data_IF_991883106750
#
_entry.id   IF_991883106750
#
_cell.length_a   1.000
_cell.length_b   1.000
_cell.length_c   1.000
_cell.angle_alpha   90.00
_cell.angle_beta   90.00
_cell.angle_gamma   90.00
#
_symmetry.space_group_name_H-M   'P 1'
#
loop_
_entity.id
_entity.type
_entity.pdbx_description
1 polymer ?
#
# COMPACT_ATOMS: atom_id res chain seq x y z
N UNK A 1 -12.26 -6.46 14.83
CA UNK A 1 -13.30 -5.15 15.06
C UNK A 1 -12.44 -4.14 15.96
N UNK A 2 -11.33 -3.39 14.70
CA UNK A 2 -11.19 -2.53 15.62
C UNK A 2 -11.87 -1.06 14.84
N UNK A 3 -12.40 0.16 15.80
CA UNK A 3 -13.48 0.97 15.35
C UNK A 3 -12.36 2.04 14.74
N UNK A 4 -10.91 2.11 14.86
CA UNK A 4 -10.00 3.15 14.52
C UNK A 4 -10.37 3.22 12.82
N UNK A 5 -10.28 2.04 12.60
CA UNK A 5 -10.15 2.21 10.96
C UNK A 5 -11.10 2.44 9.76
N UNK A 6 -12.45 3.34 10.29
CA UNK A 6 -13.37 4.07 10.02
C UNK A 6 -13.17 5.57 10.13
N UNK A 7 -11.86 6.16 10.60
CA UNK A 7 -11.41 7.53 10.67
C UNK A 7 -10.90 7.75 9.62
N UNK A 8 -10.13 6.69 8.29
CA UNK A 8 -9.54 7.16 7.59
C UNK A 8 -10.43 8.05 6.08
N UNK A 9 -10.34 8.70 5.95
CA UNK A 9 -11.45 9.69 4.64
C UNK A 9 -10.88 9.10 3.40
N UNK A 10 -9.40 8.44 3.76
CA UNK A 10 -9.38 7.97 1.70
C UNK A 10 -9.56 7.09 1.76
N UNK A 11 -9.89 6.12 3.33
CA UNK A 11 -10.77 4.27 3.02
C UNK A 11 -12.20 4.30 3.41
N UNK A 12 -13.07 5.70 3.58
CA UNK A 12 -14.02 5.37 3.92
C UNK A 12 -14.69 6.46 2.67
N UNK A 13 -14.29 6.93 1.95
CA UNK A 13 -15.19 7.49 0.73
C UNK A 13 -14.88 6.24 -0.46
N UNK A 14 -13.92 5.22 -0.30
CA UNK A 14 -13.47 3.89 -1.16
C UNK A 14 -14.57 2.86 -0.56
N UNK A 15 -14.05 2.44 0.61
CA UNK A 15 -14.30 1.37 1.70
C UNK A 15 -15.81 1.28 1.86
N UNK A 16 -16.49 1.89 1.88
CA UNK A 16 -18.13 1.65 1.88
C UNK A 16 -19.18 1.30 0.51
N UNK A 17 -17.84 1.33 -1.02
CA UNK A 17 -19.19 1.75 -2.12
C UNK A 17 -18.62 0.23 -2.85
N UNK A 18 -17.70 -0.73 -2.09
CA UNK A 18 -17.44 -2.22 -2.75
C UNK A 18 -16.82 -3.01 -2.04
N UNK A 19 -17.47 -4.52 -1.81
CA UNK A 19 -17.02 -5.50 -0.93
C UNK A 19 -15.95 -5.83 -0.50
N UNK A 20 -15.25 -5.01 0.49
CA UNK A 20 -13.75 -5.30 1.24
C UNK A 20 -13.58 -7.01 2.01
N UNK A 21 -12.67 -7.19 1.59
CA UNK A 21 -11.98 -8.23 2.10
C UNK A 21 -10.66 -8.11 3.28
N UNK A 22 -10.48 -8.04 4.33
CA UNK A 22 -9.86 -7.32 5.35
C UNK A 22 -8.67 -8.43 5.87
N UNK A 23 -7.45 -8.65 5.53
CA UNK A 23 -7.01 -9.95 5.78
C UNK A 23 -6.50 -9.55 7.26
N UNK A 24 -6.35 -10.28 8.53
CA UNK A 24 -6.15 -10.62 9.36
C UNK A 24 -4.53 -10.83 9.58
N UNK A 25 -3.89 -9.85 10.94
CA UNK A 25 -2.40 -9.79 10.60
C UNK A 25 -2.12 -10.50 12.20
N UNK A 26 -2.70 -11.23 12.77
CA UNK A 26 -2.59 -11.91 14.37
C UNK A 26 -2.37 -13.66 14.45
N UNK A 27 -2.85 -14.28 13.38
CA UNK A 27 -2.99 -15.40 13.60
C UNK A 27 -1.77 -15.90 12.90
N UNK A 28 -1.41 -17.41 13.61
CA UNK A 28 -0.16 -18.45 13.08
C UNK A 28 -0.72 -18.86 11.97
N UNK A 29 -1.50 -18.48 10.92
CA UNK A 29 -2.43 -18.54 9.64
C UNK A 29 -1.81 -17.58 8.44
N UNK A 30 -0.99 -17.25 8.19
CA UNK A 30 -0.26 -16.59 7.11
C UNK A 30 -1.00 -17.02 5.87
N UNK A 31 -0.90 -18.49 5.72
CA UNK A 31 -1.16 -19.45 5.09
C UNK A 31 -2.97 -19.34 4.33
N UNK A 32 -3.75 -19.44 5.56
CA UNK A 32 -5.13 -18.89 5.16
C UNK A 32 -5.34 -17.76 4.58
N UNK A 33 -4.35 -16.87 5.21
CA UNK A 33 -5.00 -15.10 4.52
C UNK A 33 -4.74 -15.09 2.90
N UNK A 34 -3.68 -16.07 2.73
CA UNK A 34 -2.91 -15.70 1.43
C UNK A 34 -4.18 -17.01 0.58
N UNK A 35 -4.69 -18.10 1.17
CA UNK A 35 -5.93 -18.72 0.63
C UNK A 35 -7.04 -18.26 0.91
N UNK A 36 -7.27 -17.29 1.60
CA UNK A 36 -8.41 -16.21 1.75
C UNK A 36 -8.33 -15.35 0.20
N UNK A 37 -6.85 -14.33 0.12
CA UNK A 37 -7.35 -13.53 -1.15
C UNK A 37 -7.60 -14.37 -2.30
N UNK A 38 -6.76 -15.95 -2.66
CA UNK A 38 -7.29 -16.82 -4.01
C UNK A 38 -8.75 -16.85 -4.12
N UNK A 39 -9.12 -17.18 -2.92
CA UNK A 39 -10.78 -17.30 -3.13
C UNK A 39 -11.74 -16.54 -3.24
N UNK A 40 -11.27 -15.07 -2.92
CA UNK A 40 -12.12 -13.79 -3.37
C UNK A 40 -11.12 -13.82 -4.45
N UNK A 41 -10.45 -14.00 -4.91
CA UNK A 41 -9.88 -13.40 -6.52
C UNK A 41 -10.50 -14.46 -7.73
N UNK A 42 -10.64 -15.86 -7.19
CA UNK A 42 -11.39 -16.12 -7.91
C UNK A 42 -12.84 -16.37 -8.80
N UNK A 43 -13.53 -15.35 -7.73
CA UNK A 43 -14.78 -14.84 -7.53
C UNK A 43 -14.75 -13.62 -8.67
N UNK A 44 -13.78 -12.97 -8.86
CA UNK A 44 -13.72 -11.97 -9.51
C UNK A 44 -14.42 -11.62 -10.88
N UNK A 45 -14.97 -10.38 -11.38
CA UNK A 45 -15.55 -9.95 -12.54
C UNK A 45 -14.97 -9.44 -13.33
N UNK A 46 -15.13 -9.60 -14.47
CA UNK A 46 -14.29 -8.42 -15.35
C UNK A 46 -13.62 -6.98 -15.20
N UNK A 47 -15.22 -6.71 -14.23
CA UNK A 47 -14.93 -4.91 -14.02
C UNK A 47 -14.75 -5.23 -12.31
N UNK A 48 -14.70 -5.80 -11.48
CA UNK A 48 -13.95 -5.81 -9.99
C UNK A 48 -12.49 -5.46 -10.24
N UNK A 49 -12.13 -4.87 -9.08
CA UNK A 49 -11.30 -4.35 -8.51
C UNK A 49 -10.62 -5.23 -7.51
N UNK A 50 -9.36 -5.41 -7.04
CA UNK A 50 -8.91 -5.68 -5.82
C UNK A 50 -7.79 -4.61 -5.36
N UNK A 51 -8.22 -4.51 -3.88
CA UNK A 51 -7.17 -3.30 -3.42
C UNK A 51 -6.66 -4.03 -2.17
N UNK A 52 -5.17 -4.11 -2.53
CA UNK A 52 -4.19 -4.68 -1.14
C UNK A 52 -3.12 -3.38 -0.61
N UNK A 53 -2.59 -3.36 0.43
CA UNK A 53 -1.61 -2.32 1.21
C UNK A 53 -0.49 -3.34 1.22
N UNK A 54 0.27 -3.18 0.58
CA UNK A 54 1.39 -4.19 0.76
C UNK A 54 2.30 -3.25 1.96
N UNK A 55 1.86 -2.57 2.49
CA UNK A 55 2.92 -1.65 4.31
C UNK A 55 2.04 -2.66 4.84
N UNK A 56 1.05 -3.66 5.09
CA UNK A 56 0.48 -4.21 5.97
C UNK A 56 -0.35 -2.83 7.10
N UNK A 57 0.56 -1.90 7.21
CA UNK A 57 0.12 -0.69 8.60
C UNK A 57 0.41 0.50 7.72
N UNK A 58 -0.41 1.18 8.51
CA UNK A 58 0.08 2.63 8.64
C UNK A 58 1.43 3.14 8.93
N UNK A 59 2.73 3.91 7.99
CA UNK A 59 3.87 4.31 8.48
C UNK A 59 3.90 5.11 9.68
N UNK A 60 5.28 4.32 10.66
CA UNK A 60 5.70 5.24 11.13
C UNK A 60 6.83 5.19 11.62
N UNK A 61 8.13 6.08 11.42
CA UNK A 61 9.45 6.11 11.79
C UNK A 61 9.94 4.77 12.34
N UNK A 62 9.48 5.07 13.58
CA UNK A 62 10.25 4.02 14.48
C UNK A 62 9.39 2.36 13.82
N UNK A 63 8.28 1.87 12.92
CA UNK A 63 8.33 1.27 12.98
C UNK A 63 8.61 0.92 11.43
N UNK A 64 8.98 2.19 10.09
CA UNK A 64 9.72 2.02 9.19
C UNK A 64 11.02 1.17 9.63
N UNK A 65 11.88 2.01 10.61
CA UNK A 65 13.22 1.55 10.62
C UNK A 65 13.49 -0.09 11.44
N UNK A 66 12.29 -0.20 12.08
CA UNK A 66 12.40 -1.78 12.88
C UNK A 66 11.92 -2.52 11.65
N UNK A 67 11.15 -2.37 10.53
CA UNK A 67 10.76 -3.17 9.35
C UNK A 67 11.94 -3.83 8.66
N UNK A 68 12.92 -2.49 8.33
CA UNK A 68 13.70 -2.35 7.35
C UNK A 68 15.22 -3.20 7.62
N UNK A 69 15.50 -3.11 9.58
CA UNK A 69 16.50 -3.98 10.56
C UNK A 69 15.68 -5.45 10.18
N UNK A 70 14.47 -5.77 10.45
CA UNK A 70 14.27 -7.29 10.43
C UNK A 70 14.56 -7.85 9.05
N UNK A 71 14.80 -7.26 7.58
CA UNK A 71 15.23 -8.20 6.57
C UNK A 71 16.22 -8.24 6.63
N UNK A 72 17.19 -7.51 7.69
CA UNK A 72 18.45 -7.85 7.78
C UNK A 72 19.13 -9.17 7.68
N UNK A 73 18.32 -9.42 8.69
CA UNK A 73 18.97 -10.88 9.10
C UNK A 73 18.04 -12.05 8.06
N UNK A 74 16.81 -11.55 7.78
CA UNK A 74 15.88 -12.48 6.72
C UNK A 74 15.81 -12.74 5.16
N UNK A 75 16.48 -11.40 4.66
CA UNK A 75 16.68 -10.77 3.55
C UNK A 75 17.67 -9.96 2.85
N UNK A 76 18.98 -10.22 2.98
CA UNK A 76 19.90 -9.45 3.39
C UNK A 76 19.99 -8.49 2.20
N UNK A 77 20.01 -9.17 0.89
CA UNK A 77 19.68 -8.46 -0.72
C UNK A 77 18.54 -7.26 -0.59
N UNK A 78 17.28 -7.99 -0.08
CA UNK A 78 16.00 -7.19 0.23
C UNK A 78 16.64 -6.03 1.21
N UNK A 79 17.37 -6.25 2.16
CA UNK A 79 17.49 -5.09 3.09
C UNK A 79 18.34 -4.00 2.58
N UNK A 80 19.37 -4.47 1.76
CA UNK A 80 20.83 -3.64 1.13
C UNK A 80 19.73 -2.20 -0.35
N UNK A 81 18.59 -3.20 -0.67
CA UNK A 81 18.06 -2.36 -1.88
C UNK A 81 16.82 -1.44 -0.74
N UNK A 82 16.12 -2.07 0.22
CA UNK A 82 15.34 -0.67 0.58
C UNK A 82 15.82 -0.21 1.80
N UNK A 83 16.87 -0.26 2.16
CA UNK A 83 17.36 0.54 3.76
C UNK A 83 17.26 1.87 3.54
N UNK A 84 17.05 2.71 2.12
CA UNK A 84 17.22 4.03 1.68
C UNK A 84 15.46 4.73 1.80
N UNK A 85 14.46 3.36 2.05
CA UNK A 85 13.28 4.21 2.00
C UNK A 85 13.26 5.50 3.15
N UNK A 86 13.07 6.31 3.19
CA UNK A 86 12.60 7.85 3.78
C UNK A 86 11.31 7.73 4.31
N UNK A 87 10.31 7.57 3.22
CA UNK A 87 8.71 7.82 3.56
C UNK A 87 7.92 6.37 3.83
N UNK A 88 8.18 5.12 2.88
CA UNK A 88 7.76 4.15 2.98
C UNK A 88 7.71 2.99 3.61
N UNK A 89 7.32 2.14 4.23
CA UNK A 89 7.51 0.47 5.12
C UNK A 89 7.81 -0.30 3.63
N UNK A 90 8.37 -0.94 4.01
CA UNK A 90 9.13 -2.04 3.32
C UNK A 90 7.80 -2.87 2.83
N UNK A 91 7.51 -3.03 1.44
CA UNK A 91 6.57 -3.73 0.78
C UNK A 91 6.60 -5.16 1.49
N UNK A 92 5.25 -5.51 1.75
CA UNK A 92 5.05 -7.34 1.49
C UNK A 92 4.68 -8.23 0.56
N UNK A 93 4.89 -8.83 -0.19
CA UNK A 93 4.93 -8.96 -1.41
C UNK A 93 3.93 -9.95 -1.63
N UNK A 94 4.15 -10.93 -0.82
CA UNK A 94 3.13 -12.04 -0.69
C UNK A 94 1.29 -12.36 -1.08
N UNK A 95 1.51 -11.34 -0.68
CA UNK A 95 -0.38 -10.85 -0.92
C UNK A 95 -0.44 -10.41 -1.75
N UNK A 96 0.32 -9.62 -2.66
CA UNK A 96 0.11 -9.07 -4.26
C UNK A 96 0.17 -9.57 -4.93
N UNK A 97 1.56 -10.98 -4.34
CA UNK A 97 2.02 -12.07 -5.77
C UNK A 97 0.48 -13.05 -5.87
N UNK A 98 0.38 -13.50 -4.24
CA UNK A 98 -1.06 -13.93 -4.83
C UNK A 98 -2.46 -13.82 -5.51
N UNK A 99 -2.60 -12.33 -5.28
CA UNK A 99 -4.08 -11.90 -5.99
C UNK A 99 -3.24 -11.64 -7.54
N UNK A 100 -2.28 -11.46 -7.90
CA UNK A 100 -1.38 -11.67 -9.07
C UNK A 100 -1.31 -13.01 -10.08
N UNK A 101 -1.12 -14.05 -9.08
CA UNK A 101 -1.22 -15.47 -9.51
C UNK A 101 -3.36 -15.62 -9.69
N UNK A 102 -3.71 -15.07 -8.80
CA UNK A 102 -5.10 -15.95 -8.79
C UNK A 102 -5.60 -15.05 -10.19
N UNK A 103 -5.16 -13.47 -10.50
CA UNK A 103 -5.63 -12.53 -11.84
C UNK A 103 -4.81 -12.34 -12.83
N UNK A 104 -4.70 -13.55 -13.54
CA UNK A 104 -3.29 -13.55 -14.77
C UNK A 104 -3.16 -12.46 -15.72
N UNK A 105 -4.54 -12.36 -16.18
CA UNK A 105 -4.81 -10.95 -16.61
C UNK A 105 -4.99 -9.38 -16.47
N UNK A 106 -5.24 -9.45 -14.70
CA UNK A 106 -5.51 -8.41 -14.03
C UNK A 106 -4.19 -6.87 -14.66
N UNK A 107 -4.92 -6.13 -14.79
CA UNK A 107 -3.92 -4.94 -15.15
C UNK A 107 -3.68 -4.73 -13.42
N UNK A 108 -2.49 -4.32 -13.21
CA UNK A 108 -1.29 -3.20 -12.08
C UNK A 108 -1.86 -1.93 -11.82
N UNK A 109 -2.49 -1.33 -10.79
CA UNK A 109 -2.79 0.12 -10.78
C UNK A 109 -1.69 -0.02 -9.08
N UNK A 110 -1.10 1.05 -9.08
CA UNK A 110 -0.10 1.94 -8.14
C UNK A 110 -0.91 2.81 -7.92
N UNK A 111 -0.96 3.03 -6.45
CA UNK A 111 -1.74 4.27 -6.15
C UNK A 111 -0.81 4.47 -4.68
N UNK A 112 -0.54 6.04 -4.78
CA UNK A 112 0.19 7.19 -3.58
C UNK A 112 -0.10 8.34 -3.24
N UNK A 113 -0.35 9.13 -2.22
CA UNK A 113 -0.61 10.03 -2.04
C UNK A 113 0.02 11.02 -1.04
N UNK A 114 0.27 12.05 -1.22
CA UNK A 114 0.05 13.38 -0.68
C UNK A 114 -0.27 13.89 -0.12
N UNK A 115 -0.34 14.38 1.29
CA UNK A 115 -1.49 15.59 2.04
C UNK A 115 -2.47 15.50 2.88
N UNK A 116 -2.62 14.48 3.03
CA UNK A 116 -3.68 13.82 3.96
C UNK A 116 -3.55 13.60 5.29
N UNK A 117 -2.44 14.48 6.00
CA UNK A 117 -1.88 14.35 7.27
C UNK A 117 -2.44 15.04 7.89
N UNK A 118 -2.75 14.67 8.88
CA UNK A 118 -3.46 15.13 9.81
C UNK A 118 -5.20 15.46 9.93
N UNK A 119 -5.80 14.54 8.92
CA UNK A 119 -7.62 13.87 8.74
C UNK A 119 -7.82 13.03 9.67
N UNK A 120 -6.63 12.81 10.59
CA UNK A 120 -7.49 11.77 11.82
C UNK A 120 -8.11 12.51 12.74
N UNK A 121 -8.54 13.20 12.86
CA UNK A 121 -9.71 14.29 13.84
C UNK A 121 -10.33 15.26 13.03
N UNK A 122 -11.52 15.42 13.46
CA UNK A 122 -12.73 16.54 13.09
C UNK A 122 -12.25 17.29 13.03
N UNK A 123 -11.19 18.10 14.07
CA UNK A 123 -10.94 19.20 14.22
C UNK A 123 -9.61 19.77 13.54
N UNK A 124 -9.05 18.74 12.96
CA UNK A 124 -7.90 18.71 11.87
C UNK A 124 -8.69 18.42 10.40
N UNK A 125 -9.21 17.99 10.42
CA UNK A 125 -10.31 18.16 8.64
C UNK A 125 -10.77 19.74 8.38
N UNK A 126 -11.41 20.51 10.06
CA UNK A 126 -12.18 21.50 9.68
C UNK A 126 -10.66 22.75 9.62
N UNK A 127 -10.00 22.69 9.60
CA UNK A 127 -8.17 23.24 9.83
C UNK A 127 -7.78 22.94 8.41
N UNK A 128 -7.47 22.39 7.62
CA UNK A 128 -7.29 21.58 7.15
C UNK A 128 -8.21 22.97 5.57
N UNK A 129 -9.89 22.24 5.98
CA UNK A 129 -10.64 22.85 4.86
C UNK A 129 -11.02 24.78 4.72
N UNK A 130 -10.52 24.93 6.45
CA UNK A 130 -10.58 26.41 6.11
C UNK A 130 -8.74 26.53 6.04
N UNK A 131 -8.43 26.08 5.03
CA UNK A 131 -7.08 26.65 4.47
C UNK A 131 -7.60 27.04 3.22
N UNK A 132 -6.88 27.64 2.42
CA UNK A 132 -7.52 28.23 0.91
C UNK A 132 -7.25 27.56 -0.10
N UNK A 133 -5.93 26.69 0.28
CA UNK A 133 -5.60 25.19 -0.62
C UNK A 133 -4.64 24.19 -0.38
N UNK A 134 -5.83 23.44 -0.06
CA UNK A 134 -5.54 22.04 0.62
C UNK A 134 -4.75 21.24 -0.43
N UNK A 135 -3.56 21.30 -0.52
CA UNK A 135 -2.62 20.40 -1.68
C UNK A 135 -3.05 19.24 -0.97
N UNK A 136 -4.09 18.16 -1.61
CA UNK A 136 -3.89 17.14 -1.87
C UNK A 136 -3.23 16.62 -3.25
N UNK A 137 -2.40 15.58 -3.16
CA UNK A 137 -1.88 15.21 -4.52
C UNK A 137 -2.41 13.10 -4.50
N UNK A 138 -2.90 12.92 -5.38
CA UNK A 138 -3.24 11.35 -5.67
C UNK A 138 -2.63 11.24 -7.00
N UNK A 139 -1.84 10.02 -7.13
CA UNK A 139 -1.44 9.64 -7.97
C UNK A 139 -1.55 8.04 -8.25
N UNK A 140 -2.03 7.95 -9.35
CA UNK A 140 -2.70 6.39 -10.00
C UNK A 140 -1.65 6.37 -11.19
N UNK A 141 -0.77 5.02 -11.17
CA UNK A 141 -0.13 4.36 -12.29
C UNK A 141 -0.68 3.35 -12.86
N UNK A 142 -0.66 3.33 -13.83
CA UNK A 142 -1.35 1.75 -14.30
C UNK A 142 -0.31 1.07 -15.62
N UNK A 143 0.26 -0.11 -14.61
CA UNK A 143 1.10 -0.80 -15.50
C UNK A 143 0.19 -2.02 -16.48
N UNK A 144 -0.09 -1.96 -17.58
CA UNK A 144 -0.50 -3.41 -18.37
C UNK A 144 0.43 -4.44 -17.77
N UNK A 145 -0.89 -6.00 -17.56
CA UNK A 145 -0.99 -6.51 -17.04
C UNK A 145 0.68 -7.39 -17.48
N UNK A 146 1.35 -7.12 -19.23
CA UNK A 146 2.21 -7.91 -19.97
C UNK A 146 3.84 -6.87 -19.64
N UNK A 147 3.26 -6.22 -18.60
CA UNK A 147 5.06 -4.93 -18.71
C UNK A 147 5.24 -5.71 -17.00
N UNK A 148 4.02 -5.81 -16.39
CA UNK A 148 4.41 -6.54 -14.64
C UNK A 148 4.99 -8.10 -14.54
N UNK A 149 6.30 -8.58 -14.38
CA UNK A 149 6.51 -9.38 -13.97
C UNK A 149 5.87 -10.97 -13.36
N UNK A 150 5.92 -11.82 -13.53
CA UNK A 150 4.88 -12.93 -12.80
C UNK A 150 6.46 -13.39 -11.61
N UNK A 151 5.51 -14.68 -10.84
CA UNK A 151 6.18 -15.13 -9.56
C UNK A 151 7.11 -14.48 -8.84
N UNK A 152 8.55 -15.09 -9.02
CA UNK A 152 9.80 -14.15 -8.46
C UNK A 152 10.65 -13.45 -8.33
N UNK A 153 10.06 -13.16 -9.67
CA UNK A 153 10.58 -12.09 -10.47
C UNK A 153 9.67 -10.54 -10.14
N UNK A 154 8.51 -10.75 -9.37
CA UNK A 154 7.48 -9.85 -9.02
C UNK A 154 7.84 -9.18 -7.71
N UNK A 155 8.71 -9.64 -6.41
CA UNK A 155 8.64 -9.00 -5.57
C UNK A 155 9.94 -8.01 -5.69
N UNK A 156 10.85 -8.34 -6.86
CA UNK A 156 11.75 -7.66 -7.08
C UNK A 156 11.21 -5.58 -7.70
N UNK A 157 10.35 -6.49 -8.41
CA UNK A 157 9.39 -5.36 -9.58
C UNK A 157 8.51 -4.71 -8.85
N UNK A 158 8.19 -5.26 -7.14
CA UNK A 158 7.43 -4.33 -6.61
C UNK A 158 8.18 -3.27 -6.09
N UNK A 159 9.63 -4.37 -5.45
CA UNK A 159 10.09 -2.90 -4.68
C UNK A 159 11.33 -2.00 -5.20
N UNK A 160 11.44 -2.13 -6.74
CA UNK A 160 11.71 -1.34 -7.65
C UNK A 160 11.10 0.08 -7.65
N UNK A 161 9.58 -0.58 -7.65
CA UNK A 161 8.37 0.65 -8.07
C UNK A 161 8.03 1.36 -6.48
N UNK A 162 8.33 0.60 -5.75
CA UNK A 162 8.18 0.98 -4.06
C UNK A 162 9.45 2.39 -3.76
N UNK A 163 10.42 2.21 -4.06
CA UNK A 163 11.98 3.16 -4.29
C UNK A 163 11.02 4.04 -5.19
N UNK A 164 10.68 4.07 -6.17
CA UNK A 164 10.62 5.05 -7.00
C UNK A 164 9.16 6.05 -6.49
N UNK A 165 8.03 5.31 -6.03
CA UNK A 165 7.40 6.02 -5.47
C UNK A 165 7.99 7.05 -4.22
N UNK A 166 8.31 5.95 -3.00
CA UNK A 166 9.25 6.86 -1.88
C UNK A 166 10.17 7.98 -2.69
N UNK A 167 10.44 8.27 -3.28
CA UNK A 167 11.38 9.16 -3.55
C UNK A 167 10.16 9.97 -4.42
N UNK A 168 9.22 10.03 -4.78
CA UNK A 168 8.14 10.61 -5.39
C UNK A 168 7.37 11.64 -4.14
N UNK A 169 7.30 10.78 -3.49
CA UNK A 169 6.19 11.01 -1.91
C UNK A 169 7.09 11.66 -1.24
N UNK A 170 8.80 11.90 -1.13
CA UNK A 170 9.48 12.73 -0.46
C UNK A 170 9.77 14.25 -1.07
N UNK A 171 10.23 13.97 -2.52
CA UNK A 171 9.48 15.51 -3.03
C UNK A 171 8.58 16.47 -3.54
N UNK A 172 7.25 15.30 -3.32
CA UNK A 172 6.12 15.86 -3.02
C UNK A 172 5.30 16.66 -2.11
N UNK A 173 6.05 16.17 -0.62
CA UNK A 173 6.28 16.20 0.32
C UNK A 173 7.27 17.62 1.06
N UNK A 174 8.41 17.86 0.56
CA UNK A 174 9.21 18.59 0.25
C UNK A 174 8.78 20.04 0.16
N UNK A 175 8.32 20.00 -1.09
CA UNK A 175 7.78 20.97 -2.68
C UNK A 175 6.71 21.82 -1.27
N UNK A 176 6.33 21.31 -0.17
CA UNK A 176 5.23 21.67 0.52
C UNK A 176 5.37 22.21 1.54
N UNK A 177 6.89 22.41 1.80
CA UNK A 177 7.58 23.21 3.20
C UNK A 177 7.98 24.38 2.60
N UNK A 178 8.10 24.67 1.01
CA UNK A 178 8.90 26.21 0.65
C UNK A 178 7.67 26.59 -0.26
#
# INVERSE_FOLDING_TARGET
MKKELLLDPCLDVVGQRIPNYFVDRGSAAIRQEIDGIRAMAANMMPKDVAVIFPEGTRTNDEKRVALVQRLEKRAPERHAKLVGLERLLPPRSAGATALLEAIPEGDVVLLWHVGFDGLDTFAGVRRRLAQAEPHARVVLELHARASVPSGAAFEAWLDDRWLEIDRKVVDASERRIR
#
